data_IF_711417805316
#
_entry.id   IF_711417805316
#
_cell.length_a   1.000
_cell.length_b   1.000
_cell.length_c   1.000
_cell.angle_alpha   90.00
_cell.angle_beta   90.00
_cell.angle_gamma   90.00
#
_symmetry.space_group_name_H-M   'P 1'
#
loop_
_entity.id
_entity.type
_entity.pdbx_description
1 polymer ?
#
# COMPACT_ATOMS: atom_id res chain seq x y z
N UNK A 1 6.95 114.38 10.30
CA UNK A 1 6.19 113.51 10.00
C UNK A 1 6.65 112.35 9.45
N UNK A 2 6.19 111.42 10.12
CA UNK A 2 6.81 109.82 9.24
C UNK A 2 5.93 108.71 9.81
N UNK A 3 4.88 108.48 9.24
CA UNK A 3 4.20 107.38 9.38
C UNK A 3 4.52 105.85 8.97
N UNK A 4 5.12 105.41 9.96
CA UNK A 4 5.41 103.88 9.91
C UNK A 4 4.87 103.34 9.52
N UNK A 5 4.61 102.16 8.51
CA UNK A 5 3.60 101.41 7.68
C UNK A 5 3.71 100.19 9.33
N UNK A 6 2.85 99.54 9.65
CA UNK A 6 2.78 98.84 10.09
C UNK A 6 1.80 97.49 9.18
N UNK A 7 2.82 96.90 8.45
CA UNK A 7 2.77 95.31 7.68
C UNK A 7 2.09 94.70 8.53
N UNK A 8 0.70 93.75 7.81
CA UNK A 8 -0.18 92.86 8.59
C UNK A 8 0.44 91.53 8.66
N UNK A 9 1.03 91.18 9.42
CA UNK A 9 1.69 89.94 9.96
C UNK A 9 0.97 88.80 10.34
N UNK A 10 -0.46 89.19 10.40
CA UNK A 10 -1.46 88.31 10.81
C UNK A 10 -1.64 87.29 9.49
N UNK A 11 -1.11 87.62 8.42
CA UNK A 11 -2.12 87.06 7.10
C UNK A 11 -0.85 85.97 6.95
N UNK A 12 0.80 86.29 7.13
CA UNK A 12 1.80 85.67 6.89
C UNK A 12 1.66 84.11 8.00
N UNK A 13 1.28 84.57 9.12
CA UNK A 13 1.10 83.25 10.26
C UNK A 13 -0.05 82.33 9.89
N UNK A 14 -0.83 82.50 9.30
CA UNK A 14 -2.21 81.75 8.19
C UNK A 14 -1.45 80.73 7.40
N UNK A 15 -0.65 82.03 6.72
CA UNK A 15 0.02 80.85 5.10
C UNK A 15 0.76 80.05 6.36
N UNK A 16 1.95 80.07 6.82
CA UNK A 16 2.49 79.39 7.38
C UNK A 16 2.54 78.01 7.59
N UNK A 17 1.02 78.07 8.57
CA UNK A 17 0.49 77.04 9.30
C UNK A 17 -0.12 76.31 8.07
N UNK A 18 -0.38 76.48 7.16
CA UNK A 18 -1.30 75.63 5.98
C UNK A 18 -0.21 75.35 5.50
N UNK A 19 1.54 75.96 5.11
CA UNK A 19 2.22 75.42 4.58
C UNK A 19 2.81 73.56 5.21
N UNK A 20 2.77 74.52 6.51
CA UNK A 20 3.70 73.64 7.61
C UNK A 20 1.89 72.33 7.88
N UNK A 21 1.09 72.28 7.78
CA UNK A 21 0.20 71.45 7.86
C UNK A 21 0.14 70.73 6.20
N UNK A 22 0.08 71.80 5.38
CA UNK A 22 0.34 70.55 3.88
C UNK A 22 1.63 69.95 3.56
N UNK A 23 2.27 70.40 4.24
CA UNK A 23 3.82 70.01 3.93
C UNK A 23 4.03 68.27 5.08
N UNK A 24 3.08 68.03 5.77
CA UNK A 24 2.94 67.34 7.12
C UNK A 24 2.03 66.01 6.34
N UNK A 25 0.37 66.78 6.05
CA UNK A 25 0.10 65.64 5.35
C UNK A 25 0.65 64.59 4.10
N UNK A 26 1.39 65.91 3.39
CA UNK A 26 2.10 65.27 2.16
C UNK A 26 3.47 64.25 2.33
N UNK A 27 3.66 64.85 3.40
CA UNK A 27 5.05 63.44 3.96
C UNK A 27 4.13 62.34 4.75
N UNK A 28 3.07 62.41 5.36
CA UNK A 28 2.37 61.18 5.91
C UNK A 28 1.68 60.52 4.70
N UNK A 29 1.43 60.92 3.53
CA UNK A 29 0.75 60.55 2.52
C UNK A 29 1.64 59.64 1.62
N UNK A 30 3.12 60.42 1.52
CA UNK A 30 4.75 60.01 1.12
C UNK A 30 4.83 58.23 2.15
N UNK A 31 5.12 58.77 3.03
CA UNK A 31 4.98 57.45 4.20
C UNK A 31 4.23 56.12 3.86
N UNK A 32 2.95 56.49 3.85
CA UNK A 32 1.63 55.28 3.79
C UNK A 32 2.05 54.79 2.35
N UNK A 33 2.42 55.17 1.53
CA UNK A 33 2.46 54.94 -0.48
C UNK A 33 3.96 54.07 -0.55
N UNK A 34 5.27 54.44 0.30
CA UNK A 34 6.12 53.95 0.50
C UNK A 34 6.25 52.52 1.00
N UNK A 35 5.66 52.65 2.04
CA UNK A 35 5.27 51.30 3.12
C UNK A 35 4.15 50.36 2.25
N UNK A 36 3.24 50.81 2.09
CA UNK A 36 2.59 49.95 0.92
C UNK A 36 3.15 49.42 0.07
N UNK A 37 3.64 50.46 -0.97
CA UNK A 37 4.50 49.77 -1.84
C UNK A 37 5.52 49.12 -1.61
N UNK A 38 6.32 48.87 -0.20
CA UNK A 38 7.53 48.06 -0.19
C UNK A 38 6.76 46.89 0.77
N UNK A 39 5.45 46.85 1.15
CA UNK A 39 4.39 45.76 1.85
C UNK A 39 4.38 44.95 0.09
N UNK A 40 4.12 45.68 -0.42
CA UNK A 40 3.72 45.07 -1.97
C UNK A 40 4.57 44.64 -2.95
N UNK A 41 5.49 44.63 -2.78
CA UNK A 41 6.82 44.95 -3.35
C UNK A 41 7.16 43.09 -2.61
N UNK A 42 7.24 42.95 -0.89
CA UNK A 42 7.85 42.05 -0.38
C UNK A 42 6.69 40.96 -0.34
N UNK A 43 5.40 41.41 -0.43
CA UNK A 43 4.18 40.11 -0.70
C UNK A 43 4.35 39.73 -2.17
N UNK A 44 4.66 40.31 -2.85
CA UNK A 44 4.64 39.93 -4.65
C UNK A 44 5.77 39.11 -4.70
N UNK A 45 7.45 39.24 -4.09
CA UNK A 45 8.52 38.58 -4.00
C UNK A 45 7.98 37.09 -3.26
N UNK A 46 7.40 37.11 -2.47
CA UNK A 46 7.01 35.96 -1.72
C UNK A 46 5.87 34.75 -2.11
N UNK A 47 5.67 35.02 -2.83
CA UNK A 47 4.74 33.99 -3.35
C UNK A 47 4.87 34.12 -5.24
N UNK A 48 5.76 33.55 -5.78
CA UNK A 48 5.75 33.46 -7.38
C UNK A 48 5.46 32.00 -7.42
N UNK A 49 4.81 31.50 -8.66
CA UNK A 49 4.70 29.94 -8.77
C UNK A 49 6.03 29.58 -9.04
N UNK A 50 6.68 28.60 -8.65
CA UNK A 50 8.09 28.07 -8.65
C UNK A 50 8.11 27.22 -10.37
N UNK A 51 9.32 26.76 -10.35
CA UNK A 51 9.27 26.07 -11.99
C UNK A 51 8.25 25.00 -11.79
N UNK A 52 7.64 24.85 -13.16
CA UNK A 52 6.99 23.60 -13.53
C UNK A 52 7.34 22.26 -12.95
N UNK A 53 6.36 21.07 -12.74
CA UNK A 53 6.70 20.04 -12.77
C UNK A 53 6.18 19.15 -13.59
N UNK A 54 7.20 17.99 -13.94
CA UNK A 54 7.06 16.96 -14.93
C UNK A 54 6.52 16.04 -14.36
N UNK A 55 5.32 15.63 -15.63
CA UNK A 55 4.65 14.23 -15.34
C UNK A 55 5.28 13.58 -16.65
N UNK A 56 5.58 11.94 -16.01
CA UNK A 56 5.94 11.07 -16.93
C UNK A 56 5.05 9.65 -16.55
N UNK A 57 4.65 9.37 -17.70
CA UNK A 57 3.73 8.01 -17.48
C UNK A 57 4.39 6.42 -17.88
N UNK A 58 4.28 5.81 -16.91
CA UNK A 58 4.58 4.73 -17.01
C UNK A 58 3.53 3.36 -17.78
N UNK A 59 1.96 3.62 -17.72
CA UNK A 59 1.11 3.35 -18.33
C UNK A 59 -0.20 3.92 -18.55
N UNK A 60 -1.00 3.61 -19.15
CA UNK A 60 -2.38 3.95 -20.34
C UNK A 60 -3.01 4.65 -18.52
N UNK A 61 -4.09 5.28 -18.48
CA UNK A 61 -5.06 6.07 -18.19
C UNK A 61 -4.59 7.10 -17.19
N UNK A 62 -3.76 7.86 -17.99
CA UNK A 62 -3.26 8.83 -16.66
C UNK A 62 -4.20 10.12 -17.77
N UNK A 63 -4.38 10.99 -16.75
CA UNK A 63 -4.94 12.58 -17.39
C UNK A 63 -4.98 13.48 -16.82
N UNK A 64 -5.00 14.98 -17.26
CA UNK A 64 -4.76 16.10 -16.24
C UNK A 64 -5.72 16.91 -16.53
N UNK A 65 -6.20 17.62 -15.55
CA UNK A 65 -7.42 18.99 -15.86
C UNK A 65 -6.50 19.90 -15.35
N UNK A 66 -6.31 20.78 -16.71
CA UNK A 66 -5.68 21.94 -16.18
C UNK A 66 -6.26 23.30 -15.34
N UNK A 67 -5.71 24.34 -14.43
CA UNK A 67 -6.61 25.10 -13.77
C UNK A 67 -7.20 25.72 -14.40
N UNK A 68 -8.36 26.03 -14.30
CA UNK A 68 -9.35 26.95 -14.98
C UNK A 68 -10.32 25.97 -16.35
N UNK A 69 -9.80 24.49 -16.72
CA UNK A 69 -10.63 23.84 -17.66
C UNK A 69 -11.47 23.42 -16.68
N UNK A 70 -12.50 22.63 -18.15
CA UNK A 70 -13.58 21.63 -17.42
C UNK A 70 -13.01 20.17 -18.12
N UNK A 71 -12.41 19.91 -18.62
CA UNK A 71 -12.00 19.19 -19.45
C UNK A 71 -10.65 18.34 -19.57
N UNK A 72 -10.85 16.78 -19.63
CA UNK A 72 -9.31 16.38 -19.43
C UNK A 72 -8.14 15.92 -20.50
N UNK A 73 -7.22 16.13 -20.16
CA UNK A 73 -6.45 16.07 -21.60
C UNK A 73 -5.37 14.86 -21.28
N UNK A 74 -5.46 14.29 -22.37
CA UNK A 74 -4.27 13.13 -22.27
C UNK A 74 -2.27 13.88 -21.90
N UNK A 75 -1.88 13.01 -21.42
CA UNK A 75 -0.68 13.77 -21.03
C UNK A 75 0.22 13.69 -22.34
N UNK A 76 1.09 14.13 -22.98
CA UNK A 76 1.55 14.55 -24.26
C UNK A 76 3.41 13.96 -24.12
N UNK A 77 3.84 12.43 -24.23
CA UNK A 77 4.63 12.06 -24.22
C UNK A 77 6.25 12.50 -24.82
N UNK A 78 7.10 12.76 -24.22
CA UNK A 78 7.69 11.52 -22.98
C UNK A 78 7.54 12.16 -22.07
N UNK A 79 7.22 13.86 -21.54
CA UNK A 79 7.19 14.10 -20.45
C UNK A 79 5.57 15.14 -20.82
N UNK A 80 5.03 15.63 -19.87
CA UNK A 80 4.33 16.49 -19.67
C UNK A 80 4.26 17.50 -18.34
N UNK A 81 4.62 18.97 -19.12
CA UNK A 81 4.41 19.81 -17.76
C UNK A 81 3.35 20.63 -17.44
N UNK A 82 3.30 20.42 -15.53
CA UNK A 82 2.25 20.50 -15.20
C UNK A 82 2.60 21.81 -14.14
N UNK A 83 1.26 22.74 -13.81
CA UNK A 83 2.02 23.56 -12.68
C UNK A 83 0.77 23.88 -11.78
N UNK A 84 1.22 24.99 -10.95
CA UNK A 84 0.45 25.08 -9.72
C UNK A 84 -1.24 25.15 -10.41
N UNK A 85 -1.62 24.56 -9.41
CA UNK A 85 -3.64 24.10 -9.46
C UNK A 85 -4.03 23.10 -10.78
N UNK A 86 -2.96 22.51 -11.39
CA UNK A 86 -3.34 21.39 -12.29
C UNK A 86 -3.67 20.28 -11.50
N UNK A 87 -4.37 19.51 -11.82
CA UNK A 87 -4.98 17.78 -11.67
C UNK A 87 -4.65 17.16 -12.25
N UNK A 88 -3.71 16.00 -11.48
CA UNK A 88 -3.45 14.49 -12.35
C UNK A 88 -4.40 13.73 -11.83
N UNK A 89 -5.22 12.93 -12.37
CA UNK A 89 -6.15 11.43 -12.00
C UNK A 89 -5.71 10.53 -13.29
N UNK A 90 -5.71 9.37 -12.26
CA UNK A 90 -5.35 8.10 -13.09
C UNK A 90 -6.76 7.31 -12.52
N UNK A 91 -7.04 6.70 -13.89
CA UNK A 91 -8.22 5.96 -14.02
C UNK A 91 -7.76 4.72 -13.28
N UNK A 92 -9.23 4.03 -12.83
CA UNK A 92 -9.33 2.91 -11.89
C UNK A 92 -9.12 1.72 -12.72
N UNK A 93 -9.26 1.82 -13.97
CA UNK A 93 -8.99 0.71 -14.44
C UNK A 93 -7.28 0.93 -15.11
N UNK A 94 -6.42 1.43 -14.65
CA UNK A 94 -5.10 1.21 -15.11
C UNK A 94 -4.59 0.09 -14.52
N UNK A 95 -3.78 -0.32 -15.27
CA UNK A 95 -2.98 -1.65 -14.98
C UNK A 95 -2.09 -1.57 -13.16
N UNK A 96 -1.87 -2.46 -12.73
CA UNK A 96 -1.66 -2.57 -11.04
C UNK A 96 -0.20 -1.93 -11.43
N UNK A 97 0.44 -1.30 -10.47
CA UNK A 97 1.71 -0.76 -10.45
C UNK A 97 1.48 0.48 -10.30
N UNK A 98 3.42 1.18 -10.32
CA UNK A 98 3.36 2.49 -10.43
C UNK A 98 2.64 3.06 -11.88
N UNK A 99 1.91 3.77 -11.92
CA UNK A 99 1.02 4.42 -13.44
C UNK A 99 2.26 5.74 -13.67
N UNK A 100 2.15 6.57 -13.39
CA UNK A 100 3.01 7.78 -13.34
C UNK A 100 3.64 8.38 -12.17
N UNK A 101 5.13 9.38 -12.42
CA UNK A 101 5.87 9.79 -11.98
C UNK A 101 5.75 11.35 -11.90
N UNK A 102 5.16 12.37 -11.25
CA UNK A 102 5.09 13.64 -10.99
C UNK A 102 7.15 13.85 -10.18
N UNK A 103 7.70 14.50 -11.31
CA UNK A 103 9.10 15.15 -10.36
C UNK A 103 8.96 16.61 -10.72
N UNK A 104 9.31 17.22 -9.46
CA UNK A 104 9.21 18.78 -8.66
C UNK A 104 10.52 19.40 -9.16
N UNK A 105 10.58 20.94 -9.63
CA UNK A 105 11.23 21.84 -9.02
C UNK A 105 12.88 21.35 -8.98
N UNK A 106 12.94 20.74 -7.86
CA UNK A 106 13.59 20.57 -5.86
C UNK A 106 14.40 19.39 -6.50
N UNK A 107 13.88 18.18 -7.52
CA UNK A 107 14.24 16.71 -7.52
C UNK A 107 13.29 16.00 -6.58
N UNK A 108 12.45 16.18 -6.22
CA UNK A 108 11.61 15.67 -5.59
C UNK A 108 10.39 15.22 -6.43
N UNK A 109 10.23 13.93 -6.25
CA UNK A 109 9.35 12.78 -7.02
C UNK A 109 7.70 11.87 -5.79
N UNK A 110 7.05 12.23 -6.79
CA UNK A 110 5.60 11.89 -6.43
C UNK A 110 5.06 10.79 -7.63
N UNK A 111 4.62 9.51 -6.86
CA UNK A 111 4.54 8.23 -7.39
C UNK A 111 3.11 7.98 -7.39
N UNK A 112 2.44 7.43 -8.65
CA UNK A 112 0.95 7.60 -8.50
C UNK A 112 0.71 6.36 -8.68
N UNK A 113 0.07 5.84 -8.65
CA UNK A 113 -1.21 4.40 -8.61
C UNK A 113 -2.75 4.66 -9.25
N UNK A 114 -3.02 3.82 -9.93
CA UNK A 114 -4.71 3.26 -10.27
C UNK A 114 -5.45 3.59 -9.15
N UNK A 115 -6.14 4.38 -9.57
CA UNK A 115 -7.25 4.98 -8.79
C UNK A 115 -6.61 6.59 -8.43
N UNK A 116 -6.16 6.96 -8.80
CA UNK A 116 -5.44 8.02 -7.60
C UNK A 116 -5.60 9.31 -8.31
N UNK A 117 -6.32 10.44 -7.63
CA UNK A 117 -6.24 12.11 -8.00
C UNK A 117 -5.37 12.85 -7.02
N UNK A 118 -5.14 13.89 -7.74
CA UNK A 118 -4.19 14.96 -6.97
C UNK A 118 -4.30 16.13 -7.64
N UNK A 119 -4.25 17.01 -7.17
CA UNK A 119 -3.96 18.44 -7.11
C UNK A 119 -2.48 19.29 -6.95
N UNK A 120 -2.13 19.90 -7.51
CA UNK A 120 -0.95 20.89 -7.14
C UNK A 120 -1.25 22.04 -6.37
N UNK A 121 -1.64 21.67 -5.44
CA UNK A 121 -2.35 23.07 -4.28
C UNK A 121 -1.33 24.52 -4.16
N UNK A 122 -0.14 24.11 -4.13
CA UNK A 122 0.96 25.27 -3.61
C UNK A 122 2.23 24.78 -4.85
N UNK A 123 2.75 25.13 -5.45
CA UNK A 123 4.23 24.86 -6.05
C UNK A 123 4.81 26.05 -5.79
N UNK A 124 5.57 26.81 -4.99
CA UNK A 124 5.73 28.06 -4.67
C UNK A 124 7.01 28.59 -4.18
N UNK A 125 8.02 29.59 -4.74
CA UNK A 125 9.24 29.64 -4.16
C UNK A 125 9.50 31.05 -4.01
N UNK A 126 10.10 31.57 -3.32
CA UNK A 126 10.60 33.23 -3.27
C UNK A 126 11.31 33.65 -4.26
N UNK A 127 11.48 34.88 -5.00
CA UNK A 127 11.81 35.23 -6.49
C UNK A 127 13.46 35.81 -6.28
N UNK A 128 13.10 36.30 -5.09
CA UNK A 128 14.46 37.38 -5.05
C UNK A 128 15.44 36.87 -3.92
N UNK A 129 14.97 35.78 -3.32
CA UNK A 129 15.42 34.79 -1.74
C UNK A 129 15.63 33.88 -2.19
N UNK A 130 16.52 32.85 -1.34
CA UNK A 130 16.51 31.86 -0.87
C UNK A 130 15.82 31.63 0.17
N UNK A 131 14.54 31.71 0.64
CA UNK A 131 14.14 31.91 2.31
C UNK A 131 13.34 30.90 2.08
N UNK A 132 12.25 30.45 1.17
CA UNK A 132 10.78 30.12 0.86
C UNK A 132 10.74 29.42 0.03
N UNK A 133 10.77 28.00 0.32
CA UNK A 133 9.93 26.91 -0.34
C UNK A 133 9.08 26.23 -0.26
N UNK A 134 7.41 26.25 -0.25
CA UNK A 134 6.20 25.70 -0.39
C UNK A 134 5.71 24.80 -1.29
N UNK A 135 5.72 23.25 -1.20
CA UNK A 135 4.55 22.59 -1.78
C UNK A 135 3.44 22.35 -0.86
N UNK A 136 2.44 22.33 -1.63
CA UNK A 136 1.15 21.42 -0.72
C UNK A 136 0.69 20.71 -2.17
N UNK A 137 -0.06 19.34 -1.97
CA UNK A 137 -0.47 18.60 -2.62
C UNK A 137 -1.67 17.81 -2.23
N UNK A 138 -2.79 18.46 -2.60
CA UNK A 138 -4.13 17.74 -2.79
C UNK A 138 -4.14 16.40 -2.43
N UNK A 139 -4.46 15.39 -2.01
CA UNK A 139 -4.71 13.83 -2.13
C UNK A 139 -6.54 13.93 -2.28
N UNK A 140 -7.47 13.55 -3.06
CA UNK A 140 -8.27 13.30 -3.40
C UNK A 140 -9.17 11.88 -3.01
N UNK A 141 -8.62 11.02 -4.04
CA UNK A 141 -8.50 9.50 -3.71
C UNK A 141 -6.88 8.85 -4.36
N UNK A 142 -7.00 7.05 -4.02
CA UNK A 142 -6.10 6.55 -4.11
C UNK A 142 -4.64 6.61 -3.63
N UNK A 143 -3.15 6.37 -4.06
CA UNK A 143 -2.33 6.09 -3.23
C UNK A 143 -1.15 6.98 -3.75
N UNK A 144 -0.50 7.73 -2.90
CA UNK A 144 0.89 8.35 -3.13
C UNK A 144 2.33 8.00 -2.70
N UNK A 145 3.37 8.41 -3.07
CA UNK A 145 4.09 7.96 -2.48
C UNK A 145 5.19 8.99 -2.72
N UNK A 146 5.90 9.95 -1.63
CA UNK A 146 6.72 11.13 -2.05
C UNK A 146 7.93 10.98 -1.24
N UNK A 147 9.07 11.21 -2.65
CA UNK A 147 10.13 10.94 -2.36
C UNK A 147 10.88 12.29 -1.83
N UNK A 148 11.20 12.85 -1.52
CA UNK A 148 11.48 14.54 -0.78
C UNK A 148 13.10 14.65 -1.01
N UNK A 149 13.66 15.64 -1.54
CA UNK A 149 14.79 15.76 -2.04
C UNK A 149 15.57 16.49 -0.70
N UNK A 150 17.10 15.74 -0.28
CA UNK A 150 17.39 15.90 1.05
C UNK A 150 17.79 17.38 1.00
N UNK A 151 17.73 17.13 2.73
CA UNK A 151 18.11 18.97 3.15
C UNK A 151 19.57 19.83 2.31
N UNK A 152 20.81 18.55 1.94
CA UNK A 152 21.70 18.81 1.96
C UNK A 152 21.68 19.43 -0.11
N UNK A 153 20.74 19.08 -0.13
CA UNK A 153 20.35 19.42 -2.20
C UNK A 153 18.89 21.02 -2.10
N UNK A 154 19.01 21.25 -0.81
CA UNK A 154 17.92 22.39 -1.09
C UNK A 154 18.40 23.76 -1.34
N UNK A 155 17.56 24.51 -2.33
CA UNK A 155 18.47 25.77 -2.33
C UNK A 155 17.61 27.01 -1.17
N UNK A 156 16.64 26.64 -0.70
CA UNK A 156 15.80 27.57 -0.02
C UNK A 156 16.11 26.77 1.76
N UNK A 157 16.22 28.31 2.42
CA UNK A 157 16.36 27.71 3.92
C UNK A 157 15.01 27.56 4.70
N UNK A 158 14.04 27.68 4.17
CA UNK A 158 12.46 27.26 4.61
C UNK A 158 11.96 26.55 3.71
N UNK A 159 12.03 25.29 3.77
CA UNK A 159 11.48 24.41 2.70
C UNK A 159 10.26 23.58 3.55
N UNK A 160 8.84 23.75 3.07
CA UNK A 160 7.57 23.52 3.76
C UNK A 160 7.02 22.07 2.80
N UNK A 161 7.09 20.99 3.00
CA UNK A 161 6.16 20.19 2.29
C UNK A 161 4.42 19.54 3.11
N UNK A 162 3.84 19.45 2.54
CA UNK A 162 2.17 19.41 2.75
C UNK A 162 1.30 18.51 1.86
N UNK A 163 1.00 17.57 2.72
CA UNK A 163 -0.18 16.80 1.61
C UNK A 163 -1.45 16.67 2.49
N UNK A 164 -2.00 17.51 1.49
CA UNK A 164 -3.79 17.82 2.12
C UNK A 164 -4.51 16.92 1.87
N UNK A 165 -5.00 16.15 2.66
CA UNK A 165 -6.29 15.49 2.30
C UNK A 165 -7.54 15.67 2.66
N UNK A 166 -8.78 15.53 1.66
CA UNK A 166 -10.08 16.31 1.40
C UNK A 166 -10.47 15.29 1.22
N UNK A 167 -11.65 14.57 2.00
CA UNK A 167 -12.67 14.04 1.60
C UNK A 167 -14.25 14.62 1.88
N UNK A 168 -15.49 14.22 0.94
CA UNK A 168 -16.75 14.83 1.25
C UNK A 168 -17.08 14.45 2.83
N UNK A 169 -17.53 15.63 3.72
CA UNK A 169 -18.29 15.85 4.54
C UNK A 169 -16.48 15.43 6.00
N UNK A 170 -15.52 15.58 5.55
CA UNK A 170 -15.18 14.79 6.57
C UNK A 170 -13.81 16.56 7.04
N UNK A 171 -13.07 17.16 8.33
CA UNK A 171 -12.36 17.86 8.15
C UNK A 171 -11.23 17.66 7.16
N UNK A 172 -10.78 18.39 6.49
CA UNK A 172 -9.61 18.88 6.16
C UNK A 172 -8.33 18.30 6.79
N UNK A 173 -7.63 16.84 6.39
CA UNK A 173 -6.30 16.31 7.33
C UNK A 173 -4.98 16.87 6.43
N UNK A 174 -4.32 17.15 7.47
CA UNK A 174 -3.02 17.70 6.62
C UNK A 174 -1.60 17.11 7.38
N UNK A 175 -1.22 16.17 6.41
CA UNK A 175 0.52 15.41 6.89
C UNK A 175 1.52 17.00 6.38
N UNK A 176 2.63 17.60 7.33
CA UNK A 176 3.62 17.86 7.19
C UNK A 176 4.79 17.48 7.07
N UNK A 177 5.57 17.33 6.15
CA UNK A 177 6.61 16.21 5.86
C UNK A 177 7.91 16.63 6.32
N UNK A 178 9.06 16.32 6.84
CA UNK A 178 10.40 15.83 7.19
C UNK A 178 11.20 16.27 5.16
N UNK A 179 12.15 16.81 5.36
CA UNK A 179 12.73 16.99 3.89
C UNK A 179 13.51 15.45 4.36
N UNK A 180 13.83 15.53 2.81
CA UNK A 180 14.95 13.63 2.87
C UNK A 180 14.34 12.51 3.02
N UNK A 181 12.69 12.69 3.62
CA UNK A 181 12.12 11.67 3.55
C UNK A 181 11.45 10.76 2.64
N UNK A 182 10.60 9.78 2.77
CA UNK A 182 9.84 8.90 1.77
C UNK A 182 8.61 8.28 2.61
N UNK A 183 7.65 9.00 2.16
CA UNK A 183 6.07 9.06 2.79
C UNK A 183 5.24 8.28 2.01
N UNK A 184 4.20 7.37 2.62
CA UNK A 184 3.39 7.15 1.50
C UNK A 184 2.14 7.97 2.02
N UNK A 185 0.83 7.85 1.48
CA UNK A 185 -0.49 8.65 2.06
C UNK A 185 -1.34 8.01 1.29
N UNK A 186 -2.68 6.89 1.67
CA UNK A 186 -2.97 6.11 0.79
C UNK A 186 -4.34 6.16 1.59
N UNK A 187 -5.61 6.53 0.65
CA UNK A 187 -7.00 6.64 0.68
C UNK A 187 -7.49 5.41 1.12
N UNK A 188 -8.14 4.97 1.99
CA UNK A 188 -9.08 3.37 1.81
C UNK A 188 -10.08 3.60 1.55
N UNK A 189 -10.79 3.04 0.41
CA UNK A 189 -12.14 3.03 0.09
C UNK A 189 -12.15 2.05 -0.47
N UNK A 190 -13.21 1.27 -0.48
CA UNK A 190 -13.98 -0.04 -0.93
C UNK A 190 -13.93 -0.07 -2.80
N UNK A 191 -14.29 0.79 -3.22
CA UNK A 191 -13.50 1.16 -4.20
C UNK A 191 -12.73 1.58 -5.54
N UNK A 192 -11.36 1.63 -4.67
CA UNK A 192 -10.67 1.40 -5.10
C UNK A 192 -9.61 0.64 -5.23
N UNK A 193 -9.03 0.65 -6.13
CA UNK A 193 -7.84 -0.32 -6.72
C UNK A 193 -7.18 -0.70 -5.87
N UNK A 194 -6.52 0.41 -5.10
CA UNK A 194 -5.02 0.19 -3.63
C UNK A 194 -5.60 -0.74 -2.89
N UNK A 195 -6.94 -0.85 -2.39
CA UNK A 195 -7.58 -1.51 -1.25
C UNK A 195 -7.61 -2.60 -1.13
N UNK A 196 -6.87 -3.44 -0.30
CA UNK A 196 -7.04 -5.22 -0.66
C UNK A 196 -7.98 -6.00 -0.08
N UNK A 197 -8.42 -6.76 -0.73
CA UNK A 197 -9.49 -7.75 -0.41
C UNK A 197 -9.96 -8.11 1.43
N UNK A 198 -8.51 -8.00 1.89
CA UNK A 198 -8.66 -7.99 3.51
C UNK A 198 -9.01 -6.59 4.18
N UNK A 199 -8.33 -5.47 3.16
CA UNK A 199 -8.72 -4.29 3.61
C UNK A 199 -10.26 -3.93 3.44
N UNK A 200 -10.93 -4.38 2.55
CA UNK A 200 -12.10 -4.06 2.37
C UNK A 200 -13.46 -4.50 2.82
N UNK A 201 -13.06 -6.11 3.30
CA UNK A 201 -13.88 -6.95 4.12
C UNK A 201 -13.92 -5.90 5.75
N UNK A 202 -12.79 -5.43 5.68
CA UNK A 202 -12.78 -4.43 7.59
C UNK A 202 -13.35 -3.02 7.68
N UNK A 203 -12.95 -2.81 6.46
CA UNK A 203 -13.27 -1.16 6.37
C UNK A 203 -14.98 -1.18 6.21
N UNK A 204 -15.90 -2.56 5.92
CA UNK A 204 -17.23 -2.28 5.13
C UNK A 204 -17.48 -1.16 4.24
N UNK A 205 -18.65 -0.17 4.60
CA UNK A 205 -18.72 1.28 4.43
C UNK A 205 -18.12 2.78 4.06
N UNK A 206 -16.78 2.58 5.23
CA UNK A 206 -16.02 3.14 5.69
C UNK A 206 -14.88 3.59 4.62
N UNK A 207 -14.57 5.14 4.76
CA UNK A 207 -13.36 5.44 4.25
C UNK A 207 -12.62 6.05 5.56
N UNK A 208 -10.94 5.37 5.18
CA UNK A 208 -10.06 5.53 6.38
C UNK A 208 -8.53 6.15 5.18
N UNK A 209 -7.84 7.40 6.19
CA UNK A 209 -6.59 7.50 5.47
C UNK A 209 -5.65 6.96 6.07
N UNK A 210 -4.73 6.20 5.56
CA UNK A 210 -3.16 5.58 5.90
C UNK A 210 -2.16 6.77 5.62
N UNK A 211 -1.26 6.87 6.47
CA UNK A 211 -0.22 7.55 6.48
C UNK A 211 1.01 6.94 7.00
N UNK A 212 2.33 6.78 5.83
CA UNK A 212 3.15 6.04 6.59
C UNK A 212 4.54 7.12 6.35
N UNK A 213 5.25 6.91 7.37
CA UNK A 213 6.73 7.22 7.15
C UNK A 213 7.63 6.54 6.75
N UNK A 214 8.15 5.89 5.90
CA UNK A 214 8.86 5.08 5.79
C UNK A 214 10.59 5.38 5.59
N UNK A 215 10.69 6.67 5.61
CA UNK A 215 12.15 7.61 5.89
C UNK A 215 12.03 8.85 6.15
N UNK A 216 12.43 9.16 7.29
CA UNK A 216 11.88 10.99 7.71
C UNK A 216 10.71 10.85 8.62
N UNK A 217 10.46 11.89 9.12
CA UNK A 217 8.92 12.08 10.67
C UNK A 217 7.86 12.45 9.18
N UNK A 218 7.04 12.80 9.63
CA UNK A 218 5.86 13.62 9.66
C UNK A 218 4.74 13.77 10.58
N UNK A 219 4.44 14.95 11.05
CA UNK A 219 3.04 16.01 11.78
C UNK A 219 2.24 15.67 10.98
N UNK A 220 1.42 15.29 11.43
CA UNK A 220 0.16 14.79 10.58
C UNK A 220 -0.99 15.73 12.40
N UNK A 221 -1.89 16.25 11.21
CA UNK A 221 -2.97 17.48 12.08
C UNK A 221 -4.76 16.97 11.44
N UNK A 222 -4.63 16.82 12.72
CA UNK A 222 -6.99 17.03 11.76
C UNK A 222 -7.19 17.65 12.61
N UNK A 223 -8.03 18.70 12.55
CA UNK A 223 -8.76 19.76 13.29
C UNK A 223 -7.91 20.36 14.47
N UNK A 224 -7.93 20.00 15.74
CA UNK A 224 -7.38 20.30 16.84
C UNK A 224 -6.12 19.03 16.98
N UNK A 225 -6.06 18.15 16.67
CA UNK A 225 -5.38 16.74 17.32
C UNK A 225 -3.99 16.95 16.13
N UNK A 226 -2.77 16.78 16.78
CA UNK A 226 -1.49 16.53 15.73
C UNK A 226 -0.75 15.16 17.01
N UNK A 227 0.15 14.58 15.58
CA UNK A 227 0.56 13.52 15.92
C UNK A 227 1.77 13.40 15.35
N UNK A 228 2.75 13.28 15.72
CA UNK A 228 4.12 13.01 15.18
C UNK A 228 4.45 11.12 14.78
N UNK A 229 4.44 11.49 13.91
CA UNK A 229 4.55 9.92 12.69
C UNK A 229 6.07 10.03 12.70
N UNK A 230 6.84 8.77 13.33
CA UNK A 230 8.37 9.02 12.94
C UNK A 230 8.61 7.60 11.98
N UNK A 231 9.80 7.72 11.39
CA UNK A 231 10.38 6.89 10.41
C UNK A 231 10.19 5.36 11.16
N UNK A 232 9.59 4.35 9.82
CA UNK A 232 9.35 3.16 10.18
C UNK A 232 7.95 2.74 10.92
N UNK A 233 7.00 4.12 10.79
CA UNK A 233 6.02 3.99 11.68
C UNK A 233 4.67 4.71 10.36
N UNK A 234 3.84 3.46 10.85
CA UNK A 234 2.30 4.21 10.27
C UNK A 234 0.86 4.47 10.99
N UNK A 235 0.51 5.32 10.66
CA UNK A 235 -0.85 5.76 11.00
C UNK A 235 -2.27 5.74 10.67
N UNK A 236 -3.40 5.69 10.95
CA UNK A 236 -4.47 5.59 9.95
C UNK A 236 -5.26 6.62 11.10
N UNK A 237 -6.40 7.30 9.98
CA UNK A 237 -7.36 8.33 10.39
C UNK A 237 -8.82 7.56 10.07
N UNK A 238 -9.25 7.37 11.10
CA UNK A 238 -10.79 7.06 10.86
C UNK A 238 -11.91 7.78 11.94
N UNK A 239 -12.74 7.86 11.07
CA UNK A 239 -13.81 9.28 11.52
C UNK A 239 -13.65 10.09 12.54
N UNK A 240 -12.69 11.13 11.69
CA UNK A 240 -11.34 12.08 12.64
C UNK A 240 -10.95 12.00 13.47
N UNK A 241 -10.48 10.80 14.12
CA UNK A 241 -9.61 10.47 14.87
C UNK A 241 -8.39 9.95 14.59
N UNK A 242 -7.09 10.41 14.87
CA UNK A 242 -6.06 9.48 14.36
C UNK A 242 -5.66 8.59 15.46
N UNK A 243 -5.41 7.35 14.91
CA UNK A 243 -5.11 6.17 15.36
C UNK A 243 -3.55 6.43 16.10
N UNK A 244 -3.01 5.34 16.84
CA UNK A 244 -1.77 5.37 17.91
C UNK A 244 -0.84 4.68 16.80
N UNK A 245 0.30 5.97 16.64
CA UNK A 245 1.05 5.25 15.46
C UNK A 245 1.93 3.46 15.92
N UNK A 246 2.06 2.83 14.70
CA UNK A 246 2.29 1.73 14.79
C UNK A 246 3.60 1.19 13.39
N UNK A 247 4.19 0.26 13.98
CA UNK A 247 5.18 -0.31 13.21
C UNK A 247 4.42 0.02 11.14
N UNK A 248 5.13 0.16 10.71
CA UNK A 248 4.76 0.47 8.98
C UNK A 248 4.78 -1.07 8.24
N UNK A 249 4.09 -1.80 9.14
CA UNK A 249 4.08 -3.36 8.72
C UNK A 249 2.35 -3.90 8.52
N UNK A 250 2.48 -4.55 7.48
CA UNK A 250 0.80 -5.03 7.10
C UNK A 250 0.76 -6.58 6.87
N UNK A 251 -0.22 -6.98 7.45
CA UNK A 251 -0.69 -8.29 7.20
C UNK A 251 -1.68 -8.22 6.47
N UNK A 252 -1.59 -9.43 5.64
CA UNK A 252 -3.01 -9.24 4.56
C UNK A 252 -3.58 -10.94 4.26
N UNK A 253 -2.79 -11.52 5.21
CA UNK A 253 -3.77 -12.97 5.42
C UNK A 253 -4.52 -12.72 6.70
N UNK A 254 -5.88 -12.79 6.56
CA UNK A 254 -7.24 -13.36 7.34
C UNK A 254 -7.31 -14.46 7.78
N UNK A 255 -7.27 -14.50 9.34
CA UNK A 255 -7.44 -15.95 9.61
C UNK A 255 -6.42 -17.39 9.37
N UNK A 256 -5.21 -16.40 9.46
CA UNK A 256 -4.11 -17.79 9.33
C UNK A 256 -3.81 -18.44 10.56
N UNK A 257 -4.60 -18.19 11.27
CA UNK A 257 -4.59 -19.18 12.85
C UNK A 257 -5.77 -19.92 12.57
N UNK A 258 -6.87 -20.14 11.69
CA UNK A 258 -8.03 -20.80 11.88
C UNK A 258 -8.92 -20.87 12.67
N UNK A 259 -9.03 -19.90 13.66
CA UNK A 259 -9.79 -19.95 14.42
C UNK A 259 -11.06 -18.91 14.40
N UNK A 260 -11.40 -18.34 13.44
CA UNK A 260 -12.42 -17.63 12.94
C UNK A 260 -13.99 -17.93 13.06
N UNK A 261 -13.38 -19.99 12.08
CA UNK A 261 -14.65 -20.30 11.73
C UNK A 261 -14.59 -21.73 11.67
N UNK A 262 -15.34 -22.40 11.96
CA UNK A 262 -15.66 -24.05 12.46
C UNK A 262 -15.32 -24.89 10.96
N UNK A 263 -14.70 -26.06 11.19
CA UNK A 263 -14.46 -27.21 9.92
C UNK A 263 -15.99 -26.73 8.79
N UNK A 264 -16.90 -27.25 9.45
CA UNK A 264 -18.52 -27.23 8.58
C UNK A 264 -18.57 -25.77 7.98
N UNK A 265 -17.93 -24.53 8.75
CA UNK A 265 -18.17 -23.67 8.14
C UNK A 265 -16.92 -23.37 6.80
N UNK A 266 -15.76 -23.46 7.03
CA UNK A 266 -14.87 -23.67 5.64
C UNK A 266 -15.52 -24.51 4.70
N UNK A 267 -15.30 -25.62 4.96
CA UNK A 267 -16.48 -26.60 4.09
C UNK A 267 -17.67 -26.31 3.24
N UNK A 268 -18.31 -25.69 3.83
CA UNK A 268 -19.84 -25.10 3.59
C UNK A 268 -19.51 -24.27 2.13
N UNK A 269 -18.25 -24.08 2.18
CA UNK A 269 -17.73 -23.36 0.49
C UNK A 269 -17.59 -23.77 -0.43
N UNK A 270 -17.64 -25.26 -0.18
CA UNK A 270 -17.90 -26.32 -1.55
C UNK A 270 -19.52 -26.35 -1.81
N UNK A 271 -20.63 -26.27 -0.95
CA UNK A 271 -21.67 -26.51 -1.46
C UNK A 271 -22.54 -24.96 -2.59
N UNK A 272 -23.12 -25.57 -3.54
CA UNK A 272 -23.60 -24.59 -4.99
C UNK A 272 -24.16 -23.46 -4.06
N UNK A 273 -24.06 -21.88 -4.53
CA UNK A 273 -24.47 -20.89 -4.12
C UNK A 273 -26.17 -20.92 -3.61
N UNK A 274 -26.85 -21.62 -4.53
CA UNK A 274 -27.99 -22.00 -4.41
C UNK A 274 -28.38 -22.31 -2.85
N UNK A 275 -27.80 -22.97 -1.79
CA UNK A 275 -27.81 -22.77 -0.94
C UNK A 275 -27.26 -21.77 -0.34
N UNK A 276 -28.42 -20.79 0.34
CA UNK A 276 -28.44 -19.97 1.27
C UNK A 276 -28.04 -20.04 2.78
N UNK A 277 -28.39 -20.96 2.96
CA UNK A 277 -29.16 -21.37 4.40
C UNK A 277 -27.41 -21.65 5.38
N UNK A 278 -26.87 -21.50 4.35
CA UNK A 278 -25.37 -22.44 5.32
C UNK A 278 -24.32 -21.56 5.24
N UNK A 279 -23.87 -21.65 6.66
CA UNK A 279 -23.12 -19.87 7.12
C UNK A 279 -21.80 -20.49 6.53
N UNK A 280 -20.97 -20.03 5.57
CA UNK A 280 -19.67 -20.38 5.33
C UNK A 280 -18.59 -18.98 5.49
N UNK A 281 -17.25 -19.44 5.81
CA UNK A 281 -16.50 -19.06 6.24
C UNK A 281 -15.94 -18.22 4.75
N UNK A 282 -15.75 -16.44 5.33
CA UNK A 282 -15.20 -15.63 4.25
C UNK A 282 -14.05 -15.30 4.23
N UNK A 283 -13.38 -15.85 4.75
CA UNK A 283 -11.79 -15.92 4.62
C UNK A 283 -10.88 -17.04 3.85
N UNK A 284 -11.06 -18.03 4.12
CA UNK A 284 -10.94 -18.75 3.14
C UNK A 284 -11.56 -20.48 2.56
N UNK A 285 -11.25 -20.52 1.26
CA UNK A 285 -12.26 -21.34 0.44
C UNK A 285 -11.49 -22.23 0.32
N UNK A 286 -12.75 -23.18 0.55
CA UNK A 286 -11.82 -24.97 0.29
C UNK A 286 -12.54 -25.06 -0.75
N UNK A 287 -11.74 -25.95 -2.01
CA UNK A 287 -12.18 -27.16 -2.96
C UNK A 287 -11.02 -27.90 -3.10
N UNK A 288 -11.42 -28.96 -4.22
CA UNK A 288 -10.84 -29.79 -4.44
C UNK A 288 -10.42 -30.11 -6.02
N UNK A 289 -9.95 -30.36 -6.48
CA UNK A 289 -9.21 -30.49 -8.24
C UNK A 289 -8.85 -31.93 -8.33
N UNK A 290 -9.66 -32.57 -8.78
CA UNK A 290 -9.11 -34.07 -9.36
C UNK A 290 -8.48 -34.06 -10.78
N UNK A 291 -7.84 -34.62 -10.52
CA UNK A 291 -6.82 -34.98 -11.87
C UNK A 291 -8.33 -36.54 -12.78
N UNK A 292 -8.31 -35.98 -13.82
CA UNK A 292 -8.51 -36.75 -14.54
C UNK A 292 -8.85 -37.97 -14.39
N UNK A 293 -10.45 -38.23 -14.06
CA UNK A 293 -10.74 -39.65 -13.48
C UNK A 293 -9.88 -40.17 -12.26
N UNK A 294 -9.84 -39.63 -11.49
CA UNK A 294 -9.47 -39.63 -9.63
C UNK A 294 -11.04 -39.76 -9.18
N UNK A 295 -11.05 -40.35 -7.97
CA UNK A 295 -11.87 -40.03 -7.30
C UNK A 295 -11.80 -38.96 -6.67
N UNK A 296 -13.03 -38.28 -6.32
CA UNK A 296 -13.42 -36.91 -5.36
C UNK A 296 -13.40 -37.40 -3.84
N UNK A 297 -12.10 -37.52 -2.97
CA UNK A 297 -12.14 -38.12 -1.75
C UNK A 297 -10.65 -37.37 -1.01
N UNK A 298 -10.56 -36.56 -1.73
CA UNK A 298 -9.25 -35.12 -0.94
C UNK A 298 -10.33 -34.47 0.27
N UNK A 299 -9.74 -33.93 1.39
CA UNK A 299 -10.52 -33.90 2.75
C UNK A 299 -9.96 -32.75 3.00
N UNK A 300 -10.61 -31.85 3.60
CA UNK A 300 -10.13 -30.29 4.63
C UNK A 300 -10.51 -30.37 5.78
N UNK A 301 -9.82 -30.33 7.06
CA UNK A 301 -9.82 -30.55 8.36
C UNK A 301 -9.18 -29.56 8.94
N UNK A 302 -10.29 -28.91 9.94
CA UNK A 302 -9.60 -28.31 11.23
C UNK A 302 -9.44 -29.04 12.51
N UNK A 303 -8.09 -29.29 12.34
CA UNK A 303 -7.52 -30.18 13.97
C UNK A 303 -7.09 -29.65 14.44
N UNK A 304 -6.53 -30.17 15.85
CA UNK A 304 -5.71 -29.51 16.75
C UNK A 304 -4.72 -30.27 16.70
N UNK A 305 -3.45 -29.38 16.62
CA UNK A 305 -2.14 -29.92 15.96
C UNK A 305 -1.56 -29.17 17.21
N UNK A 306 -0.51 -30.04 17.32
CA UNK A 306 0.89 -29.76 18.83
C UNK A 306 2.25 -29.39 17.79
N UNK A 307 2.78 -27.90 18.14
CA UNK A 307 3.84 -27.45 17.36
C UNK A 307 5.04 -27.83 18.00
N UNK A 308 5.34 -28.03 19.48
CA UNK A 308 5.78 -27.88 20.30
C UNK A 308 5.70 -29.40 21.29
N UNK A 309 6.42 -30.33 21.03
CA UNK A 309 6.25 -31.69 22.00
C UNK A 309 7.11 -31.75 22.68
N UNK A 310 7.37 -32.48 24.22
CA UNK A 310 8.00 -32.41 25.59
C UNK A 310 9.24 -33.24 24.46
N UNK A 311 10.28 -32.93 25.09
CA UNK A 311 11.99 -33.71 24.41
C UNK A 311 12.06 -34.76 24.76
N UNK A 312 11.38 -35.09 25.97
CA UNK A 312 11.23 -36.46 27.07
C UNK A 312 10.29 -37.78 26.39
N UNK A 313 9.11 -36.92 25.64
CA UNK A 313 7.85 -38.33 25.29
C UNK A 313 7.30 -36.86 24.41
N UNK A 314 7.39 -37.37 22.77
CA UNK A 314 6.99 -36.75 21.65
C UNK A 314 5.20 -37.06 21.61
N UNK A 315 5.08 -37.75 22.38
CA UNK A 315 3.15 -37.90 22.29
C UNK A 315 2.50 -36.60 23.62
N UNK A 316 3.74 -35.93 24.31
CA UNK A 316 2.70 -34.67 25.41
C UNK A 316 3.14 -33.77 24.56
N UNK A 317 2.24 -33.15 24.57
CA UNK A 317 2.16 -31.95 23.32
C UNK A 317 2.26 -30.59 24.71
N UNK A 318 3.05 -29.58 24.54
CA UNK A 318 3.44 -28.50 25.52
C UNK A 318 2.12 -27.71 25.22
N UNK A 319 1.30 -27.76 25.98
CA UNK A 319 -0.07 -26.61 25.66
C UNK A 319 0.13 -25.41 25.36
N UNK A 320 -0.66 -24.97 24.61
CA UNK A 320 -1.71 -24.85 24.14
C UNK A 320 -2.03 -25.69 22.88
N UNK A 321 -2.81 -25.86 22.69
CA UNK A 321 -2.87 -26.86 21.11
C UNK A 321 -3.32 -25.72 20.43
N UNK A 322 -3.10 -25.74 18.95
CA UNK A 322 -3.01 -24.71 17.90
C UNK A 322 -4.05 -25.35 16.57
N UNK A 323 -4.56 -24.37 16.23
CA UNK A 323 -5.99 -24.86 15.15
C UNK A 323 -5.03 -25.49 13.48
N UNK A 324 -5.09 -26.45 13.52
CA UNK A 324 -4.11 -26.60 12.08
C UNK A 324 -5.25 -26.79 10.64
N UNK A 325 -4.87 -26.04 9.42
CA UNK A 325 -5.77 -26.92 8.36
C UNK A 325 -4.94 -28.00 8.05
N UNK A 326 -5.54 -28.81 7.81
CA UNK A 326 -5.41 -30.39 7.21
C UNK A 326 -5.95 -30.45 6.12
N UNK A 327 -4.41 -30.78 4.97
CA UNK A 327 -5.13 -31.42 3.80
C UNK A 327 -4.72 -32.54 4.15
N UNK A 328 -6.07 -33.96 3.51
CA UNK A 328 -5.57 -35.44 3.66
C UNK A 328 -6.51 -36.01 2.26
N UNK A 329 -5.88 -37.50 2.36
CA UNK A 329 -6.10 -38.52 1.24
C UNK A 329 -5.59 -39.12 1.48
N UNK A 330 -6.18 -40.55 2.03
CA UNK A 330 -5.64 -41.49 2.54
C UNK A 330 -6.53 -42.72 1.84
N UNK A 331 -5.87 -43.93 2.33
CA UNK A 331 -6.55 -45.01 1.54
C UNK A 331 -7.78 -45.82 2.94
N UNK A 332 -8.22 -46.18 2.39
CA UNK A 332 -9.66 -46.59 3.44
C UNK A 332 -9.99 -48.55 3.20
N UNK A 333 -11.03 -48.69 3.98
CA UNK A 333 -11.50 -50.09 3.21
C UNK A 333 -11.88 -49.90 1.93
N UNK A 334 -12.51 -49.16 1.26
CA UNK A 334 -12.76 -49.27 0.04
C UNK A 334 -11.99 -48.67 -1.19
N UNK A 335 -10.72 -48.50 -0.61
CA UNK A 335 -9.68 -47.77 -1.57
C UNK A 335 -8.40 -48.24 -1.25
N UNK A 336 -7.71 -49.44 -1.49
CA UNK A 336 -6.41 -49.82 -1.33
C UNK A 336 -5.19 -49.20 -1.85
N UNK A 337 -5.37 -48.28 -2.95
CA UNK A 337 -4.93 -47.43 -3.69
C UNK A 337 -4.82 -46.29 -4.54
N UNK A 338 -4.71 -45.00 -4.42
CA UNK A 338 -5.16 -43.53 -5.29
C UNK A 338 -4.16 -43.47 -6.64
N UNK A 339 -4.64 -44.13 -7.86
CA UNK A 339 -3.23 -44.46 -8.87
C UNK A 339 -3.47 -43.06 -9.38
N UNK A 340 -4.03 -41.88 -9.11
CA UNK A 340 -3.79 -40.61 -9.99
C UNK A 340 -4.25 -39.51 -8.46
N UNK A 341 -3.61 -38.28 -9.00
CA UNK A 341 -3.49 -37.00 -8.00
C UNK A 341 -4.92 -36.67 -7.80
N UNK A 342 -5.09 -35.84 -6.68
CA UNK A 342 -6.33 -34.81 -6.28
C UNK A 342 -5.47 -33.90 -5.63
N UNK A 343 -5.73 -32.32 -5.50
CA UNK A 343 -4.93 -31.99 -4.95
C UNK A 343 -6.55 -31.12 -4.17
N UNK A 344 -6.38 -30.71 -2.46
CA UNK A 344 -7.47 -30.49 -1.94
C UNK A 344 -6.55 -28.93 -1.31
N UNK A 345 -7.50 -28.37 -1.19
CA UNK A 345 -6.80 -26.62 -1.39
C UNK A 345 -7.46 -25.85 -0.25
N UNK A 346 -7.06 -24.47 -0.05
CA UNK A 346 -7.69 -23.74 0.38
C UNK A 346 -7.21 -22.06 -0.14
N UNK A 347 -8.16 -21.40 -0.53
CA UNK A 347 -7.28 -20.12 -1.52
C UNK A 347 -8.06 -19.09 -0.75
N UNK A 348 -6.92 -18.26 -0.48
CA UNK A 348 -7.83 -16.66 0.07
C UNK A 348 -7.67 -15.76 -1.25
N UNK A 349 -8.73 -14.45 -1.40
CA UNK A 349 -8.20 -13.40 -2.48
C UNK A 349 -7.60 -12.37 -1.54
N UNK A 350 -6.39 -11.74 -2.43
CA UNK A 350 -5.82 -10.91 -1.40
C UNK A 350 -5.94 -9.50 -2.48
N UNK A 351 -5.84 -9.62 -3.58
CA UNK A 351 -5.87 -8.03 -4.34
C UNK A 351 -4.89 -7.30 -3.97
N UNK A 352 -4.14 -7.50 -4.38
CA UNK A 352 -2.69 -6.80 -3.49
C UNK A 352 -1.80 -6.47 -4.51
N UNK A 353 -1.59 -4.97 -5.15
CA UNK A 353 -0.68 -3.97 -5.20
C UNK A 353 0.45 -4.11 -4.40
N UNK A 354 1.51 -4.95 -5.07
CA UNK A 354 2.80 -5.50 -4.24
C UNK A 354 3.84 -3.87 -4.45
N UNK A 355 3.48 -3.51 -5.51
CA UNK A 355 4.48 -2.32 -6.01
C UNK A 355 4.84 -0.75 -5.04
N UNK A 356 4.07 -0.40 -3.75
CA UNK A 356 4.39 0.30 -2.96
C UNK A 356 4.75 -0.38 -1.85
N UNK A 357 5.26 -1.49 -1.59
CA UNK A 357 5.78 -1.89 -0.52
C UNK A 357 7.66 -2.23 -0.92
N UNK A 358 8.22 -1.87 0.15
CA UNK A 358 9.49 -2.49 0.10
C UNK A 358 9.98 -4.02 0.09
N UNK A 359 9.32 -4.64 0.53
CA UNK A 359 9.42 -6.05 1.19
C UNK A 359 7.88 -6.39 1.29
N UNK A 360 8.23 -8.26 0.53
CA UNK A 360 7.33 -8.92 1.19
C UNK A 360 7.58 -10.99 1.28
N UNK A 361 6.83 -10.99 2.52
CA UNK A 361 7.48 -12.17 2.94
C UNK A 361 6.14 -12.93 3.58
N UNK A 362 6.12 -14.47 3.03
CA UNK A 362 5.33 -15.39 3.82
C UNK A 362 6.05 -15.65 4.79
N UNK A 363 5.02 -16.50 5.50
CA UNK A 363 5.61 -17.45 7.21
C UNK A 363 4.21 -18.18 7.32
N UNK A 364 4.90 -19.64 7.59
CA UNK A 364 3.50 -20.03 8.37
C UNK A 364 4.28 -21.32 8.70
N UNK A 365 3.68 -22.71 9.96
CA UNK A 365 4.21 -23.14 9.99
C UNK A 365 3.76 -24.49 9.31
N UNK A 366 4.33 -25.60 9.03
CA UNK A 366 3.90 -26.60 7.72
C UNK A 366 4.92 -27.96 8.48
N UNK A 367 3.71 -29.11 8.01
CA UNK A 367 4.18 -30.41 8.26
C UNK A 367 3.80 -31.11 7.34
N UNK A 368 4.36 -32.01 6.50
CA UNK A 368 4.15 -32.88 5.77
C UNK A 368 4.08 -34.46 6.53
N UNK A 369 3.22 -35.20 6.69
CA UNK A 369 3.08 -35.76 8.00
C UNK A 369 2.98 -37.29 7.36
N UNK A 370 2.42 -37.15 6.17
CA UNK A 370 2.31 -38.45 4.83
C UNK A 370 2.61 -38.40 3.87
N UNK A 371 3.07 -38.98 2.93
CA UNK A 371 2.99 -38.86 1.41
C UNK A 371 3.37 -39.90 0.84
N UNK A 372 2.51 -40.64 -0.31
CA UNK A 372 2.85 -42.16 -0.91
C UNK A 372 3.74 -42.14 -1.95
N UNK A 373 3.98 -40.79 -3.02
CA UNK A 373 4.80 -40.59 -3.77
C UNK A 373 6.16 -39.84 -3.90
N UNK A 374 6.84 -40.36 -4.41
CA UNK A 374 8.76 -39.74 -3.65
C UNK A 374 8.84 -38.41 -4.49
N UNK A 375 9.24 -37.48 -3.85
CA UNK A 375 9.24 -35.83 -4.62
C UNK A 375 7.92 -35.56 -5.03
N UNK A 376 7.95 -34.75 -5.72
CA UNK A 376 7.07 -34.43 -6.38
C UNK A 376 6.42 -35.17 -7.27
N UNK A 377 6.07 -36.26 -7.27
CA UNK A 377 6.46 -37.21 -8.35
C UNK A 377 7.08 -37.03 -9.51
N UNK A 378 6.44 -37.83 -10.74
CA UNK A 378 7.13 -38.16 -11.87
C UNK A 378 7.76 -37.05 -13.15
N UNK A 379 6.82 -35.37 -13.01
CA UNK A 379 7.12 -34.39 -13.26
C UNK A 379 7.03 -33.35 -12.40
N UNK A 380 7.69 -33.68 -11.13
CA UNK A 380 7.63 -32.36 -10.49
C UNK A 380 6.10 -31.64 -9.97
N UNK A 381 5.00 -32.06 -9.60
CA UNK A 381 3.97 -31.34 -9.32
C UNK A 381 2.87 -31.71 -8.68
N UNK A 382 3.59 -33.14 -7.94
CA UNK A 382 2.34 -33.36 -6.60
C UNK A 382 2.98 -33.29 -5.29
N UNK A 383 3.27 -31.52 -5.32
CA UNK A 383 3.19 -31.31 -4.07
C UNK A 383 2.49 -31.80 -2.68
N UNK A 384 3.33 -32.43 -1.89
CA UNK A 384 2.51 -33.10 -0.36
C UNK A 384 1.99 -31.93 -0.09
N UNK A 385 2.98 -30.72 0.12
CA UNK A 385 2.61 -29.75 0.43
C UNK A 385 2.54 -28.78 -0.24
N UNK A 386 1.98 -27.43 -0.85
CA UNK A 386 2.37 -26.41 -1.68
C UNK A 386 1.32 -25.39 -1.62
N UNK A 387 1.92 -24.30 -1.90
CA UNK A 387 1.45 -22.67 -1.79
C UNK A 387 2.06 -22.54 -3.42
N UNK A 388 0.57 -21.84 -3.73
CA UNK A 388 0.36 -21.21 -5.13
C UNK A 388 0.05 -19.99 -4.98
N UNK A 389 0.96 -18.96 -5.58
CA UNK A 389 0.97 -17.21 -5.80
C UNK A 389 0.47 -16.94 -7.32
N UNK A 390 -0.77 -16.75 -7.40
CA UNK A 390 -1.60 -16.11 -8.54
C UNK A 390 -1.29 -15.01 -8.57
N UNK A 391 -0.71 -14.18 -9.61
CA UNK A 391 -0.50 -12.83 -9.90
C UNK A 391 -0.99 -12.20 -11.22
N UNK A 392 -1.02 -10.91 -11.50
CA UNK A 392 -0.52 -9.97 -12.45
C UNK A 392 0.48 -9.91 -12.42
N UNK A 393 0.96 -9.93 -13.74
CA UNK A 393 2.63 -9.43 -14.02
C UNK A 393 3.03 -8.05 -14.79
N UNK A 394 3.51 -7.72 -14.73
CA UNK A 394 4.16 -5.99 -15.47
C UNK A 394 3.20 -6.12 -16.73
N UNK A 395 3.44 -7.25 -17.77
CA UNK A 395 2.79 -6.94 -18.79
C UNK A 395 0.95 -7.39 -18.56
N UNK A 396 0.49 -6.92 -17.57
CA UNK A 396 -1.11 -7.29 -17.08
C UNK A 396 -1.29 -8.72 -17.67
N UNK A 397 -0.57 -9.47 -17.70
CA UNK A 397 -0.58 -11.29 -17.80
C UNK A 397 -1.19 -11.64 -16.54
N UNK A 398 -2.06 -13.11 -16.88
CA UNK A 398 -1.75 -13.90 -15.42
C UNK A 398 -0.66 -14.69 -15.39
N UNK A 399 -0.31 -14.91 -14.10
CA UNK A 399 1.11 -15.79 -13.47
C UNK A 399 1.05 -16.42 -12.78
N UNK A 400 2.00 -17.70 -12.22
CA UNK A 400 1.69 -18.54 -11.35
C UNK A 400 3.24 -18.75 -10.72
N UNK A 401 3.69 -18.97 -9.66
CA UNK A 401 4.41 -19.13 -8.67
C UNK A 401 4.24 -20.12 -7.83
N UNK A 402 4.76 -21.62 -7.79
CA UNK A 402 4.45 -22.49 -6.56
C UNK A 402 5.69 -22.87 -5.89
N UNK A 403 5.39 -22.78 -4.75
CA UNK A 403 6.42 -23.47 -3.53
C UNK A 403 6.23 -24.60 -3.40
N UNK A 404 6.71 -26.08 -3.91
CA UNK A 404 6.38 -27.57 -3.71
C UNK A 404 7.50 -27.77 -2.69
N UNK A 405 6.60 -28.49 -1.29
CA UNK A 405 7.34 -29.06 -0.31
C UNK A 405 7.26 -30.38 -0.99
N UNK A 406 8.46 -31.24 -0.25
CA UNK A 406 8.23 -32.86 -0.40
C UNK A 406 9.30 -33.36 0.94
N UNK A 407 8.53 -34.59 1.17
CA UNK A 407 9.38 -35.28 2.61
C UNK A 407 9.61 -36.52 2.38
N UNK A 408 9.80 -37.55 0.93
CA UNK A 408 9.96 -38.24 0.80
C UNK A 408 11.21 -38.12 -0.20
N UNK A 409 12.40 -38.74 -0.60
CA UNK A 409 13.26 -38.50 -0.99
C UNK A 409 14.16 -39.82 -1.04
N UNK A 410 13.47 -40.88 -1.28
CA UNK A 410 14.10 -42.24 -1.27
C UNK A 410 15.06 -42.94 -2.98
N UNK A 411 16.41 -43.27 -2.69
CA UNK A 411 16.83 -43.86 -3.52
C UNK A 411 16.55 -45.10 -3.89
N UNK A 412 15.30 -44.75 -4.48
CA UNK A 412 14.06 -45.93 -5.27
C UNK A 412 14.71 -46.24 -6.86
N UNK A 413 15.29 -47.38 -7.24
CA UNK A 413 15.37 -47.48 -8.73
C UNK A 413 13.92 -48.28 -9.44
N UNK A 414 12.67 -48.00 -8.54
CA UNK A 414 11.17 -48.37 -8.95
C UNK A 414 10.32 -46.72 -8.53
N UNK A 415 10.27 -45.73 -7.76
CA UNK A 415 9.86 -44.90 -7.32
C UNK A 415 10.47 -43.62 -8.12
N UNK A 416 10.84 -43.39 -9.67
CA UNK A 416 11.09 -42.21 -9.94
C UNK A 416 10.01 -40.74 -9.62
N UNK A 417 10.41 -40.47 -8.69
CA UNK A 417 10.22 -39.07 -7.84
C UNK A 417 10.97 -37.87 -8.52
N UNK A 418 10.99 -37.09 -9.19
CA UNK A 418 11.94 -35.66 -9.53
C UNK A 418 11.11 -34.38 -8.52
N UNK A 419 12.43 -33.27 -8.47
CA UNK A 419 12.13 -32.14 -8.43
C UNK A 419 11.69 -31.44 -9.48
N UNK A 420 11.00 -30.41 -9.34
CA UNK A 420 10.52 -29.48 -10.36
C UNK A 420 11.28 -29.21 -11.15
N UNK A 421 11.61 -29.42 -12.63
CA UNK A 421 12.38 -28.62 -13.59
C UNK A 421 11.76 -27.35 -13.94
N UNK A 422 10.70 -26.86 -13.70
CA UNK A 422 9.78 -25.84 -14.34
C UNK A 422 10.19 -24.73 -13.70
N UNK A 423 10.55 -23.65 -14.51
CA UNK A 423 10.65 -22.30 -13.40
C UNK A 423 9.58 -21.47 -12.95
N UNK A 424 8.37 -21.75 -12.61
CA UNK A 424 7.55 -21.33 -11.91
C UNK A 424 7.42 -21.88 -10.57
N UNK A 425 7.99 -23.04 -10.77
CA UNK A 425 8.01 -24.21 -9.17
C UNK A 425 9.63 -24.11 -8.45
N UNK A 426 9.17 -23.56 -7.28
CA UNK A 426 10.37 -23.32 -6.66
C UNK A 426 10.27 -25.00 -5.29
N UNK A 427 10.82 -26.58 -5.68
CA UNK A 427 10.75 -27.40 -5.05
C UNK A 427 11.94 -27.07 -3.68
N UNK A 428 11.54 -27.84 -2.42
CA UNK A 428 12.20 -27.81 -1.27
C UNK A 428 11.67 -29.16 -0.32
N UNK A 429 12.67 -29.74 0.17
CA UNK A 429 12.68 -30.28 1.11
C UNK A 429 12.45 -30.05 2.46
N UNK A 430 11.48 -31.03 3.13
CA UNK A 430 10.71 -30.80 4.59
C UNK A 430 11.22 -31.94 5.05
N UNK A 431 11.34 -32.30 6.60
CA UNK A 431 11.57 -33.21 7.15
C UNK A 431 10.19 -33.83 7.46
N UNK A 432 9.58 -35.30 7.29
CA UNK A 432 8.97 -36.06 7.41
C UNK A 432 8.17 -35.89 8.91
N UNK A 433 7.14 -35.66 9.27
CA UNK A 433 6.45 -35.47 10.90
C UNK A 433 6.54 -34.68 11.30
N UNK A 434 7.79 -33.83 10.74
CA UNK A 434 8.28 -32.17 11.45
C UNK A 434 7.42 -31.06 11.26
N UNK A 435 7.07 -30.69 12.42
CA UNK A 435 6.98 -29.09 12.11
C UNK A 435 8.28 -28.15 11.93
N UNK A 436 7.78 -27.07 11.00
CA UNK A 436 8.72 -26.13 10.12
C UNK A 436 8.14 -25.20 10.42
N UNK A 437 9.16 -23.99 10.96
CA UNK A 437 8.62 -22.78 10.57
C UNK A 437 8.89 -22.49 9.17
N UNK A 438 8.83 -21.88 8.42
CA UNK A 438 8.95 -21.53 6.85
C UNK A 438 8.43 -19.71 6.86
N UNK A 439 9.73 -19.48 6.03
CA UNK A 439 9.38 -18.05 5.12
C UNK A 439 10.08 -17.88 4.17
N UNK A 440 9.09 -17.75 3.33
CA UNK A 440 9.10 -17.25 1.74
C UNK A 440 9.43 -15.75 1.65
N UNK A 441 10.70 -15.70 1.23
CA UNK A 441 11.02 -13.99 0.60
C UNK A 441 10.65 -14.14 -0.99
N UNK A 442 9.21 -13.18 -0.75
CA UNK A 442 9.10 -13.05 -2.77
C UNK A 442 9.35 -12.07 -3.18
N UNK A 443 10.68 -11.31 -2.52
CA UNK A 443 11.70 -10.64 -3.31
C UNK A 443 12.27 -11.04 -4.64
N UNK A 444 11.84 -12.48 -4.49
CA UNK A 444 12.67 -13.17 -5.19
C UNK A 444 12.28 -12.99 -6.65
N UNK A 445 11.19 -13.10 -6.64
CA UNK A 445 9.92 -13.36 -7.71
C UNK A 445 9.25 -11.80 -7.81
N UNK A 446 9.67 -10.59 -7.69
CA UNK A 446 9.06 -9.05 -7.50
C UNK A 446 9.45 -8.80 -8.91
N UNK A 447 10.01 -8.56 -9.29
CA UNK A 447 10.00 -8.70 -10.77
C UNK A 447 9.19 -8.96 -11.80
N UNK A 448 8.85 -10.40 -11.57
CA UNK A 448 7.84 -10.51 -12.22
C UNK A 448 6.35 -10.73 -11.58
N UNK A 449 5.91 -10.29 -10.72
CA UNK A 449 4.51 -9.77 -9.81
C UNK A 449 4.26 -8.42 -9.92
N UNK A 450 3.56 -7.75 -10.32
CA UNK A 450 2.70 -6.46 -9.79
C UNK A 450 2.06 -6.72 -8.67
N UNK A 451 0.76 -6.95 -8.73
CA UNK A 451 -0.58 -7.89 -8.16
C UNK A 451 -0.77 -9.07 -7.57
N UNK A 452 -0.92 -9.83 -6.72
CA UNK A 452 -1.19 -10.93 -6.21
C UNK A 452 -2.54 -10.91 -5.50
N UNK A 453 -3.51 -11.74 -7.25
CA UNK A 453 -4.74 -11.86 -6.76
C UNK A 453 -4.99 -12.83 -5.88
N UNK A 454 -4.71 -14.02 -5.30
CA UNK A 454 -4.64 -14.85 -4.66
C UNK A 454 -3.81 -15.71 -4.03
N UNK A 455 -3.85 -16.59 -2.95
CA UNK A 455 -2.70 -17.48 -2.64
C UNK A 455 -3.84 -18.51 -2.12
N UNK A 456 -2.59 -19.83 -2.68
CA UNK A 456 -3.95 -21.14 -2.45
C UNK A 456 -3.05 -21.70 -1.29
N UNK A 457 -3.11 -22.37 -0.58
CA UNK A 457 -2.38 -23.69 0.47
C UNK A 457 -3.10 -24.67 0.02
N UNK A 458 -2.51 -25.79 -0.77
CA UNK A 458 -2.89 -27.04 -0.69
C UNK A 458 -2.04 -28.84 -0.21
N UNK A 459 -2.59 -29.69 -0.40
CA UNK A 459 -1.82 -30.94 -0.73
C UNK A 459 -2.25 -31.65 -1.98
N UNK A 460 -1.06 -32.25 -2.74
CA UNK A 460 -1.25 -32.88 -3.87
C UNK A 460 -0.56 -34.06 -4.27
N UNK A 461 -1.31 -34.96 -4.98
CA UNK A 461 -0.57 -36.40 -4.89
C UNK A 461 -1.53 -37.65 -4.90
N UNK A 462 -1.53 -38.92 -4.87
CA UNK A 462 -1.89 -40.31 -4.63
C UNK A 462 -2.44 -40.33 -3.27
N UNK A 463 -1.46 -40.25 -2.39
CA UNK A 463 -2.24 -40.46 -0.67
C UNK A 463 -1.12 -38.83 -0.10
N UNK A 464 -2.32 -38.40 0.76
CA UNK A 464 -0.90 -37.17 1.44
C UNK A 464 -1.67 -37.21 2.61
N UNK A 465 -1.08 -36.46 3.93
CA UNK A 465 -1.60 -35.66 4.99
C UNK A 465 -0.72 -34.61 5.06
N UNK A 466 -1.34 -33.18 4.81
CA UNK A 466 -0.47 -31.97 4.96
C UNK A 466 -0.69 -31.41 5.83
N UNK A 467 -0.06 -30.28 6.40
CA UNK A 467 -0.72 -29.56 7.26
C UNK A 467 -0.41 -27.98 7.64
N UNK A 468 -0.67 -27.29 8.10
CA UNK A 468 -0.32 -25.78 7.62
C UNK A 468 -0.81 -24.98 8.83
N UNK A 469 -0.33 -23.66 9.66
CA UNK A 469 -1.07 -23.35 10.72
C UNK A 469 -0.18 -21.89 10.60
N UNK A 470 -0.60 -21.01 11.55
CA UNK A 470 -0.09 -19.56 11.90
C UNK A 470 0.17 -18.88 10.24
N UNK A 471 -0.05 -18.87 9.00
CA UNK A 471 -0.13 -18.11 8.09
C UNK A 471 -0.31 -16.96 8.43
N UNK A 472 0.73 -15.93 7.59
CA UNK A 472 0.91 -14.91 7.61
C UNK A 472 1.85 -13.98 6.41
N UNK A 473 0.94 -13.44 5.64
CA UNK A 473 1.64 -12.33 4.56
C UNK A 473 1.81 -11.21 5.01
N UNK A 474 3.26 -10.38 4.99
CA UNK A 474 4.10 -9.47 5.86
C UNK A 474 4.37 -8.55 4.77
N UNK A 475 3.93 -7.44 4.72
CA UNK A 475 4.45 -6.25 3.63
C UNK A 475 5.11 -5.30 4.76
N UNK A 476 6.13 -4.82 4.22
CA UNK A 476 7.06 -3.55 4.53
C UNK A 476 7.21 -2.47 3.79
#
# INVERSE_FOLDING_TARGET
>A
MSKLLAHPTRNYTRLAWWIIIGAFFTFCALMVVLCYGAWRVKAFAQAQPAQPATLQNEVSGVEILRKGLAQYELPSPPETILFEGDTVRVATSAPPGKAATITLFDGSSIDLWAGTTITLDKVQTSRFSTRNQQVAIRLQQGLIRLQLAPRATQQYQDVEYNVLVEHAGQPLEQANLDLGGIYRVRILDARQPTTTASERATLGTQIQTEYVAEKGGMTLGIARQNTRINAGYRTHISQGQIAAPVAAEWQFIRDGTFHQFTEREYNNNTLPYTVTDAIRADTWRVYGDPSPGATNDGFFYVVGGCFRRNSTDANVCLRPLINVAQFSREKNALIEDHPKSFKTAITQTLDLDITPYSSLEITFDGRIYAQSINKAGFIGEECALGIELHFTTPSNVPGLHTYCFYARSEPSEFEIGTESNKEYITSQFMPLRQWQTLSLDLNAIRNKVRRIDYVTFYGNGHDYISEIANVQLIAR
#
